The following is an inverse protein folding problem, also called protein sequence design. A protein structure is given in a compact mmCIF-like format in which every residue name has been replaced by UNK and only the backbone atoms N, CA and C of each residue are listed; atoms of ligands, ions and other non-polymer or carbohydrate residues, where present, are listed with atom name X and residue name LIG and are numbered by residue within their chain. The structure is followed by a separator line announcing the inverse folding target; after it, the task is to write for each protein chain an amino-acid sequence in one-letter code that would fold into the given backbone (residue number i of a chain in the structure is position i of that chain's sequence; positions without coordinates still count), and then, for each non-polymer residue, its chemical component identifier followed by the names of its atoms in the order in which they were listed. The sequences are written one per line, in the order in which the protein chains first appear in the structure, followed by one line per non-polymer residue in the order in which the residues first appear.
data_IF_880805658702
#
_entry.id   IF_880805658702
#
_cell.length_a   1.000
_cell.length_b   1.000
_cell.length_c   1.000
_cell.angle_alpha   90.00
_cell.angle_beta   90.00
_cell.angle_gamma   90.00
#
_symmetry.space_group_name_H-M   'P 1'
#
loop_
_entity.id
_entity.type
_entity.pdbx_description
1 polymer ?
#
# COMPACT_ATOMS: atom_id res chain seq x y z
N UNK A 1 -33.26 17.78 10.20
CA UNK A 1 -32.53 16.46 9.28
C UNK A 1 -32.77 15.05 9.92
N UNK A 2 -32.61 13.96 8.98
CA UNK A 2 -32.62 12.99 9.34
C UNK A 2 -31.20 12.90 9.70
N UNK A 3 -31.31 12.04 11.20
CA UNK A 3 -30.29 11.27 11.35
C UNK A 3 -30.40 9.79 10.68
N UNK A 4 -28.72 9.51 10.19
CA UNK A 4 -28.89 8.18 9.26
C UNK A 4 -28.78 7.14 10.37
N UNK A 5 -28.85 6.85 11.74
CA UNK A 5 -28.48 6.26 12.16
C UNK A 5 -27.08 5.99 13.01
N UNK A 6 -26.25 6.56 12.59
CA UNK A 6 -24.75 6.95 12.94
C UNK A 6 -24.74 7.60 14.04
N UNK A 7 -24.14 7.36 14.95
CA UNK A 7 -23.68 7.42 16.64
C UNK A 7 -22.62 8.39 16.48
N UNK A 8 -21.90 8.36 15.22
CA UNK A 8 -20.40 9.53 15.25
C UNK A 8 -20.12 9.02 13.95
N UNK A 9 -19.41 9.88 13.09
CA UNK A 9 -19.26 9.61 11.94
C UNK A 9 -17.46 9.46 11.95
N UNK A 10 -17.52 7.94 10.85
CA UNK A 10 -16.11 7.82 10.71
C UNK A 10 -15.26 8.46 9.38
N UNK A 11 -14.23 8.94 10.02
CA UNK A 11 -13.39 10.11 8.62
C UNK A 11 -12.96 9.36 8.03
N UNK A 12 -12.43 7.98 8.15
CA UNK A 12 -11.76 7.80 6.83
C UNK A 12 -11.01 6.66 7.74
N UNK A 13 -9.58 5.75 6.87
CA UNK A 13 -8.63 4.78 7.49
C UNK A 13 -7.98 5.66 7.92
N UNK A 14 -7.23 5.18 9.41
CA UNK A 14 -6.22 5.47 9.99
C UNK A 14 -4.85 4.80 9.44
N UNK A 15 -5.14 3.51 9.63
CA UNK A 15 -3.83 2.52 8.99
C UNK A 15 -4.56 1.30 8.76
N UNK A 16 -3.31 1.02 7.21
CA UNK A 16 -3.91 -0.49 6.92
C UNK A 16 -2.70 -1.15 7.90
N UNK A 17 -2.40 -2.37 8.23
CA UNK A 17 -1.57 -3.06 9.01
C UNK A 17 -1.33 -4.28 7.48
N UNK A 18 -0.13 -4.04 7.21
CA UNK A 18 0.27 -5.51 6.40
C UNK A 18 1.03 -6.52 7.16
N UNK A 19 1.16 -7.67 6.84
CA UNK A 19 2.01 -8.78 7.22
C UNK A 19 2.82 -9.42 5.88
N UNK A 20 3.83 -9.12 6.56
CA UNK A 20 5.28 -9.30 5.65
C UNK A 20 6.41 -10.33 5.89
N UNK A 21 6.96 -11.11 4.72
CA UNK A 21 8.09 -12.14 5.11
C UNK A 21 9.18 -11.01 5.60
N UNK A 22 9.43 -9.83 5.48
CA UNK A 22 10.87 -9.13 6.07
C UNK A 22 10.86 -8.09 5.83
N UNK A 23 10.41 -7.70 6.90
CA UNK A 23 10.30 -5.82 7.36
C UNK A 23 11.15 -5.07 6.66
N UNK A 24 12.17 -5.01 6.61
CA UNK A 24 13.45 -4.35 6.08
C UNK A 24 13.36 -4.56 4.93
N UNK A 25 13.11 -5.40 4.06
CA UNK A 25 13.20 -5.80 2.82
C UNK A 25 11.88 -4.75 1.71
N UNK A 26 10.53 -5.26 2.36
CA UNK A 26 9.39 -4.18 2.19
C UNK A 26 9.72 -3.43 2.87
N UNK A 27 9.73 -2.33 3.48
CA UNK A 27 10.16 -0.97 4.05
C UNK A 27 10.88 -0.20 2.71
N UNK A 28 11.86 -1.15 2.12
CA UNK A 28 12.86 -0.85 1.11
C UNK A 28 12.00 -0.41 -0.12
N UNK A 29 11.57 -1.47 -0.21
CA UNK A 29 10.31 -1.75 -1.48
C UNK A 29 9.12 -0.04 -1.75
N UNK A 30 8.86 -0.11 -0.28
CA UNK A 30 7.60 0.73 -0.04
C UNK A 30 8.02 2.61 -0.43
N UNK A 31 9.29 2.48 0.12
CA UNK A 31 10.13 3.76 0.20
C UNK A 31 10.63 4.06 -0.78
N UNK A 32 11.26 3.24 -1.73
CA UNK A 32 12.18 3.20 -3.37
C UNK A 32 10.91 3.42 -4.48
N UNK A 33 10.02 2.77 -4.27
CA UNK A 33 8.62 2.45 -5.39
C UNK A 33 7.83 3.42 -5.40
N UNK A 34 7.12 3.63 -3.99
CA UNK A 34 5.91 4.35 -3.66
C UNK A 34 6.63 5.63 -2.85
N UNK A 35 7.20 5.95 -3.13
CA UNK A 35 8.30 7.06 -2.07
C UNK A 35 6.96 7.35 -0.68
N UNK A 36 7.01 6.20 0.00
CA UNK A 36 6.73 6.51 1.33
C UNK A 36 8.12 6.90 2.34
N UNK A 37 7.45 6.88 3.24
CA UNK A 37 8.17 7.78 4.01
C UNK A 37 8.17 6.67 5.65
N UNK A 38 9.32 6.44 6.60
CA UNK A 38 9.09 5.49 7.94
C UNK A 38 8.98 7.15 8.62
N UNK A 39 8.06 6.88 9.71
CA UNK A 39 8.62 7.68 10.55
C UNK A 39 8.72 7.16 11.72
N UNK A 40 8.20 5.69 11.55
CA UNK A 40 8.05 5.13 13.01
C UNK A 40 8.40 3.62 12.72
N UNK A 41 9.60 2.99 13.48
CA UNK A 41 9.64 1.74 13.41
C UNK A 41 10.54 1.14 14.62
N UNK A 42 10.07 -0.30 14.50
CA UNK A 42 11.22 -0.99 15.65
C UNK A 42 11.51 -2.84 15.06
N UNK A 43 12.38 -2.42 14.20
CA UNK A 43 12.96 -3.97 13.57
C UNK A 43 13.18 -4.84 14.58
N UNK A 44 13.49 -4.77 16.19
CA UNK A 44 13.42 -5.90 16.65
C UNK A 44 12.23 -6.25 17.20
N UNK A 45 11.21 -5.36 17.28
CA UNK A 45 9.50 -5.84 16.86
C UNK A 45 8.76 -6.02 15.63
N UNK A 46 9.92 -6.23 14.53
CA UNK A 46 9.73 -6.03 13.21
C UNK A 46 8.01 -5.33 12.72
N UNK A 47 8.42 -4.08 13.12
CA UNK A 47 6.85 -2.93 12.84
C UNK A 47 8.29 -1.83 11.79
N UNK A 48 7.34 -1.62 11.00
CA UNK A 48 7.88 0.04 10.21
C UNK A 48 6.41 0.88 10.12
N UNK A 49 5.99 1.66 10.59
CA UNK A 49 4.96 2.30 9.28
C UNK A 49 5.36 3.78 8.61
N UNK A 50 4.89 3.75 7.69
CA UNK A 50 5.44 4.55 6.45
C UNK A 50 3.88 5.56 5.98
N UNK A 51 4.34 6.76 5.41
CA UNK A 51 3.50 6.99 5.17
C UNK A 51 3.86 8.21 3.87
N UNK A 52 3.30 8.80 2.93
CA UNK A 52 3.56 9.76 2.06
C UNK A 52 3.01 11.03 2.96
N UNK A 53 4.07 12.50 3.05
CA UNK A 53 3.50 13.41 3.72
C UNK A 53 2.60 14.07 2.72
N UNK A 54 1.85 14.31 3.53
CA UNK A 54 0.20 15.45 3.04
C UNK A 54 -1.05 14.13 3.04
N UNK A 55 -0.22 12.79 2.79
CA UNK A 55 -1.00 11.61 2.84
C UNK A 55 -2.16 11.46 3.98
N UNK A 56 -3.48 11.27 4.13
CA UNK A 56 -3.89 10.64 5.25
C UNK A 56 -3.92 9.42 6.08
N UNK A 57 -3.19 8.66 4.94
CA UNK A 57 -3.11 6.96 5.38
C UNK A 57 -1.80 6.85 5.82
N UNK A 58 -1.88 5.90 6.73
CA UNK A 58 -0.39 5.28 7.03
C UNK A 58 -0.65 3.78 6.54
N UNK A 59 0.72 3.07 6.31
CA UNK A 59 0.52 1.86 5.68
C UNK A 59 2.04 1.69 7.02
N UNK A 60 1.33 0.78 7.89
CA UNK A 60 1.98 -0.65 8.88
C UNK A 60 2.71 -1.48 8.21
N UNK A 61 3.47 -1.80 8.64
CA UNK A 61 4.12 -3.20 8.19
C UNK A 61 4.41 -4.08 9.15
N UNK A 62 4.05 -5.34 9.30
CA UNK A 62 4.51 -5.98 10.99
C UNK A 62 5.31 -7.47 9.61
N UNK A 63 6.70 -7.90 10.49
CA UNK A 63 6.59 -9.34 10.25
C UNK A 63 6.76 -10.29 11.30
N UNK A 64 5.85 -11.31 10.04
CA UNK A 64 5.17 -12.53 10.91
C UNK A 64 6.63 -13.08 10.99
N UNK A 65 6.68 -13.85 12.46
CA UNK A 65 7.82 -14.88 12.64
C UNK A 65 7.84 -15.93 13.85
N UNK A 66 8.35 -16.90 13.48
CA UNK A 66 8.09 -18.08 14.64
C UNK A 66 6.78 -18.80 14.09
N UNK A 67 6.07 -19.12 15.17
CA UNK A 67 4.92 -20.36 15.01
C UNK A 67 3.91 -19.70 14.24
N UNK A 68 4.04 -18.46 13.73
CA UNK A 68 3.59 -17.82 12.76
C UNK A 68 3.22 -18.12 11.46
N UNK A 69 4.26 -19.18 11.02
CA UNK A 69 5.02 -19.15 9.61
C UNK A 69 4.16 -20.10 9.24
N UNK A 70 3.07 -20.70 9.47
CA UNK A 70 2.02 -21.30 8.75
C UNK A 70 1.06 -20.42 7.89
N UNK A 71 1.19 -18.89 8.37
CA UNK A 71 0.21 -17.80 7.66
C UNK A 71 1.25 -17.25 6.62
N UNK A 72 0.96 -17.65 5.05
CA UNK A 72 2.27 -16.82 4.35
C UNK A 72 1.93 -15.60 3.82
N UNK A 73 3.02 -14.45 4.83
CA UNK A 73 2.65 -12.96 3.81
C UNK A 73 2.19 -13.32 2.52
N UNK A 74 1.59 -11.63 1.80
CA UNK A 74 0.47 -11.36 0.58
C UNK A 74 -0.34 -12.51 0.68
N UNK A 75 -0.51 -13.65 1.15
CA UNK A 75 -1.84 -14.36 1.16
C UNK A 75 -2.76 -14.13 1.97
N UNK A 76 -4.57 -15.21 1.87
CA UNK A 76 -5.22 -14.51 2.25
C UNK A 76 -6.32 -13.53 2.13
N UNK A 77 -6.97 -12.77 3.45
CA UNK A 77 -8.10 -12.21 2.89
C UNK A 77 -7.69 -11.00 2.12
N UNK A 78 -7.01 -10.23 1.86
CA UNK A 78 -6.88 -9.06 1.34
C UNK A 78 -6.13 -9.43 0.00
N UNK A 79 -7.26 -9.18 -1.28
CA UNK A 79 -7.25 -9.13 -2.44
C UNK A 79 -6.28 -8.33 -2.87
N UNK A 80 -6.63 -6.75 -2.77
CA UNK A 80 -5.18 -5.91 -3.26
C UNK A 80 -5.75 -4.42 -2.84
N UNK A 81 -5.02 -3.72 -2.06
CA UNK A 81 -4.76 -2.77 -1.95
C UNK A 81 -4.52 -1.20 -3.07
N UNK A 82 -5.27 -0.34 -3.19
CA UNK A 82 -4.83 0.68 -4.03
C UNK A 82 -4.70 2.09 -3.27
N UNK A 83 -3.90 2.73 -3.48
CA UNK A 83 -3.43 3.72 -3.42
C UNK A 83 -4.43 5.33 -4.24
N UNK A 84 -4.90 6.34 -3.75
CA UNK A 84 -5.48 7.09 -4.70
C UNK A 84 -4.32 8.26 -5.29
N UNK A 85 -4.52 8.49 -6.73
CA UNK A 85 -3.63 9.70 -7.00
C UNK A 85 -4.56 10.52 -7.49
N UNK A 86 -4.11 11.94 -7.83
CA UNK A 86 -5.05 13.08 -8.47
C UNK A 86 -5.65 12.75 -9.77
N UNK A 87 -4.95 12.16 -10.56
CA UNK A 87 -5.60 12.07 -11.85
C UNK A 87 -4.87 11.42 -12.74
N UNK A 88 -5.42 11.01 -13.93
CA UNK A 88 -4.34 10.46 -15.29
C UNK A 88 -3.09 10.95 -15.76
N UNK A 89 -2.62 12.16 -15.29
CA UNK A 89 -1.34 12.42 -15.81
C UNK A 89 -1.07 11.84 -14.25
N UNK A 90 -1.37 11.94 -13.17
CA UNK A 90 -0.68 11.41 -12.34
C UNK A 90 -0.21 9.90 -12.04
N UNK A 91 -1.12 9.05 -12.95
CA UNK A 91 -1.10 7.81 -13.47
C UNK A 91 0.20 7.49 -14.11
N UNK A 92 0.23 8.75 -14.88
CA UNK A 92 1.60 9.21 -16.36
C UNK A 92 2.97 8.50 -15.98
N UNK A 93 3.12 9.66 -14.85
CA UNK A 93 4.03 10.16 -14.29
C UNK A 93 4.55 8.76 -13.32
N UNK A 94 3.85 8.26 -12.37
CA UNK A 94 3.60 7.44 -12.09
C UNK A 94 4.40 5.90 -12.63
N UNK A 95 3.79 5.94 -13.64
CA UNK A 95 4.19 4.40 -14.71
C UNK A 95 5.84 4.93 -15.41
N UNK A 96 5.53 6.00 -15.32
CA UNK A 96 6.96 6.16 -15.95
C UNK A 96 8.20 6.29 -15.13
N UNK A 97 7.80 6.65 -13.52
CA UNK A 97 8.19 6.36 -12.48
C UNK A 97 8.94 5.02 -11.90
N UNK A 98 8.24 3.95 -12.28
CA UNK A 98 8.32 2.87 -12.23
C UNK A 98 8.76 2.13 -13.15
N UNK A 99 8.92 2.72 -14.69
CA UNK A 99 9.52 2.36 -15.82
C UNK A 99 11.22 2.54 -15.14
N UNK A 100 11.34 3.40 -14.91
CA UNK A 100 12.57 3.83 -14.67
C UNK A 100 13.05 3.26 -13.47
N UNK A 101 12.25 2.83 -12.39
CA UNK A 101 13.05 1.88 -11.93
C UNK A 101 13.37 0.32 -11.81
N UNK A 102 12.79 -0.03 -13.14
CA UNK A 102 12.54 -1.36 -13.75
C UNK A 102 11.59 -2.37 -13.12
N UNK A 103 10.80 -1.74 -12.63
CA UNK A 103 9.52 -2.35 -11.96
C UNK A 103 8.44 -2.83 -12.44
N UNK A 104 8.26 -4.18 -12.79
CA UNK A 104 6.94 -4.28 -13.15
C UNK A 104 5.93 -4.19 -13.04
N UNK A 105 4.68 -3.50 -14.05
CA UNK A 105 3.58 -3.29 -13.58
C UNK A 105 2.44 -3.65 -15.41
N UNK A 106 1.31 -3.60 -14.62
CA UNK A 106 0.25 -3.87 -15.98
C UNK A 106 0.08 -2.34 -16.98
N UNK A 107 1.08 -1.74 -16.59
CA UNK A 107 0.35 -0.11 -17.06
C UNK A 107 -0.55 0.25 -16.71
N UNK A 108 -1.18 1.06 -17.58
CA UNK A 108 -2.31 1.85 -17.44
C UNK A 108 -3.62 1.44 -18.02
N UNK A 109 -4.11 1.08 -17.11
CA UNK A 109 -5.29 0.10 -17.86
C UNK A 109 -6.60 0.31 -17.43
N UNK A 110 -7.55 0.77 -18.23
CA UNK A 110 -8.74 1.11 -18.48
C UNK A 110 -10.09 0.38 -17.53
N UNK A 111 -10.45 0.02 -16.24
CA UNK A 111 -11.16 -0.95 -15.78
C UNK A 111 -12.22 -0.33 -14.77
N UNK A 112 -13.53 -0.45 -15.81
CA UNK A 112 -15.00 0.15 -14.95
C UNK A 112 -15.00 1.71 -15.01
N UNK A 113 -13.99 2.34 -16.32
CA UNK A 113 -14.16 3.73 -16.23
C UNK A 113 -12.99 4.47 -15.59
N UNK A 114 -12.33 3.90 -14.72
CA UNK A 114 -11.57 3.89 -13.72
C UNK A 114 -9.81 3.85 -14.20
N UNK A 115 -9.05 4.60 -14.67
CA UNK A 115 -7.60 3.84 -14.88
C UNK A 115 -6.90 3.29 -13.52
N UNK A 116 -6.47 1.89 -13.51
CA UNK A 116 -5.45 1.77 -12.61
C UNK A 116 -4.17 1.68 -13.09
N UNK A 117 -3.36 1.51 -12.47
CA UNK A 117 -1.99 0.84 -12.10
C UNK A 117 -1.68 0.22 -11.48
N UNK A 118 -1.51 -1.39 -11.67
CA UNK A 118 -1.22 -2.07 -10.66
C UNK A 118 -0.23 -3.05 -10.74
N UNK A 119 0.34 -3.14 -9.56
CA UNK A 119 1.90 -3.89 -9.44
C UNK A 119 1.68 -5.01 -8.62
N UNK A 120 3.05 -5.70 -7.96
CA UNK A 120 3.27 -6.28 -6.62
C UNK A 120 4.43 -6.06 -5.66
N UNK A 121 4.43 -5.89 -4.66
CA UNK A 121 5.51 -5.98 -3.56
C UNK A 121 5.88 -7.29 -3.40
N UNK A 122 7.12 -7.21 -2.76
CA UNK A 122 7.61 -8.46 -2.77
C UNK A 122 7.32 -9.27 -2.11
N UNK A 123 6.63 -9.80 -1.41
CA UNK A 123 4.97 -10.67 -1.00
C UNK A 123 4.19 -11.39 -1.90
N UNK A 124 4.46 -10.20 -2.99
CA UNK A 124 3.59 -10.63 -4.07
C UNK A 124 1.89 -10.05 -3.85
N UNK A 125 1.57 -8.87 -2.76
CA UNK A 125 1.00 -8.21 -2.30
C UNK A 125 -0.11 -7.14 -3.61
N UNK A 126 -0.92 -7.17 -4.21
CA UNK A 126 -1.52 -6.71 -5.25
C UNK A 126 -1.79 -5.07 -4.97
N UNK A 127 -1.34 -4.34 -5.98
CA UNK A 127 -0.98 -3.06 -5.59
C UNK A 127 -1.69 -2.13 -6.47
N UNK A 128 -2.46 -1.59 -6.46
CA UNK A 128 -3.03 -0.16 -7.28
C UNK A 128 -2.26 1.66 -7.12
N UNK A 129 -2.89 1.81 -8.12
CA UNK A 129 -2.59 3.14 -7.79
C UNK A 129 -4.08 3.80 -8.84
N UNK A 130 -4.95 4.62 -8.44
CA UNK A 130 -6.03 4.90 -8.91
C UNK A 130 -6.46 6.40 -9.04
N UNK A 131 -6.67 6.83 -10.55
CA UNK A 131 -6.83 7.97 -10.36
C UNK A 131 -8.57 8.16 -9.69
#
# INVERSE_FOLDING_TARGET
MQDSGITAPITGLSHVQLMVSDVRTSAEWYTTVLSLVPYAHDFELGYVALRQPGARMVLVLTERAGADASVEAGKGALDHMAFAVSDGEALHAWAEHLAGLGVEHAGVVLENGRPPLQLRDPDGIAIGLVA
#
